data_IF_874881795298
#
_entry.id   IF_874881795298
#
_cell.length_a   1.000
_cell.length_b   1.000
_cell.length_c   1.000
_cell.angle_alpha   90.00
_cell.angle_beta   90.00
_cell.angle_gamma   90.00
#
_symmetry.space_group_name_H-M   'P 1'
#
loop_
_entity.id
_entity.type
_entity.pdbx_description
1 polymer ?
#
# COMPACT_ATOMS: atom_id res chain seq x y z
N UNK A 1 10.41 -18.68 -13.40
CA UNK A 1 9.77 -19.28 -12.15
C UNK A 1 10.06 -18.19 -11.23
N UNK A 2 11.30 -17.49 -11.61
CA UNK A 2 11.93 -16.10 -10.07
C UNK A 2 11.04 -14.79 -9.90
N UNK A 3 10.31 -14.53 -10.99
CA UNK A 3 9.42 -13.22 -10.98
C UNK A 3 8.37 -13.60 -9.95
N UNK A 4 7.63 -13.97 -10.06
CA UNK A 4 6.71 -14.62 -9.34
C UNK A 4 6.76 -14.77 -7.46
N UNK A 5 7.43 -15.22 -7.04
CA UNK A 5 8.14 -15.24 -6.02
C UNK A 5 8.47 -13.61 -5.21
N UNK A 6 9.31 -12.76 -6.02
CA UNK A 6 10.11 -11.69 -6.29
C UNK A 6 8.64 -10.44 -5.65
N UNK A 7 7.63 -11.08 -6.94
CA UNK A 7 6.14 -9.86 -6.28
C UNK A 7 5.45 -10.09 -5.04
N UNK A 8 5.34 -11.28 -4.85
CA UNK A 8 4.30 -11.67 -3.86
C UNK A 8 5.42 -11.27 -2.64
N UNK A 9 6.63 -11.16 -2.18
CA UNK A 9 7.66 -10.85 -1.31
C UNK A 9 7.66 -9.06 -1.29
N UNK A 10 7.39 -8.92 -2.66
CA UNK A 10 7.67 -6.89 -2.39
C UNK A 10 5.96 -7.06 -2.22
N UNK A 11 5.07 -7.10 -3.04
CA UNK A 11 4.08 -6.76 -1.69
C UNK A 11 3.00 -7.14 -0.76
N UNK A 12 3.50 -8.10 0.19
CA UNK A 12 3.32 -8.84 1.27
C UNK A 12 4.35 -8.13 2.31
N UNK A 13 5.57 -8.07 1.37
CA UNK A 13 6.42 -7.15 2.55
C UNK A 13 6.24 -5.95 2.94
N UNK A 14 5.74 -5.45 1.61
CA UNK A 14 5.37 -4.09 1.98
C UNK A 14 4.39 -3.69 2.26
N UNK A 15 3.18 -4.46 2.19
CA UNK A 15 1.94 -4.65 3.41
C UNK A 15 2.43 -4.79 4.92
N UNK A 16 2.95 -5.85 5.64
CA UNK A 16 3.40 -6.22 6.68
C UNK A 16 4.47 -4.46 7.07
N UNK A 17 5.27 -4.21 6.44
CA UNK A 17 5.77 -2.79 6.65
C UNK A 17 5.27 -1.66 7.06
N UNK A 18 4.09 -1.33 6.28
CA UNK A 18 2.99 -0.67 6.36
C UNK A 18 2.33 -0.70 7.44
N UNK A 19 1.84 -2.18 7.97
CA UNK A 19 0.99 -2.37 9.25
C UNK A 19 2.03 -2.33 10.47
N UNK A 20 2.94 -2.67 10.31
CA UNK A 20 4.42 -2.31 11.67
C UNK A 20 4.59 -0.88 11.73
N UNK A 21 4.58 0.32 10.58
CA UNK A 21 4.35 1.50 10.67
C UNK A 21 3.53 2.28 11.06
N UNK A 22 2.46 1.79 10.33
CA UNK A 22 1.14 2.15 11.71
C UNK A 22 1.05 2.02 12.78
N UNK A 23 1.34 0.85 13.62
CA UNK A 23 0.96 0.20 14.74
C UNK A 23 1.78 0.61 15.44
N UNK A 24 2.89 1.48 14.89
CA UNK A 24 4.43 1.84 16.18
C UNK A 24 3.71 3.73 15.93
N UNK A 25 3.78 3.96 14.80
CA UNK A 25 3.72 5.60 14.67
C UNK A 25 2.67 6.62 14.23
N UNK A 26 1.21 5.51 14.69
CA UNK A 26 0.11 6.38 13.94
C UNK A 26 -0.69 7.23 15.21
N UNK A 27 -0.12 7.27 16.43
CA UNK A 27 -0.44 7.71 17.75
C UNK A 27 0.58 8.78 18.07
N UNK A 28 1.04 8.37 17.70
CA UNK A 28 2.94 9.49 17.95
C UNK A 28 2.50 10.74 17.59
N UNK A 29 3.34 11.96 17.93
CA UNK A 29 3.04 13.08 17.07
C UNK A 29 3.75 13.47 15.96
N UNK A 30 4.76 12.59 15.60
CA UNK A 30 4.96 12.51 14.37
C UNK A 30 3.55 12.15 13.24
N UNK A 31 2.90 11.14 13.93
CA UNK A 31 1.90 10.37 12.66
C UNK A 31 2.86 9.32 11.87
N UNK A 32 2.23 8.77 11.28
CA UNK A 32 2.50 7.72 10.24
C UNK A 32 2.72 8.02 9.11
N UNK A 33 1.86 9.35 8.27
CA UNK A 33 1.27 9.46 7.01
C UNK A 33 2.55 9.46 6.29
N UNK A 34 3.88 9.97 6.32
CA UNK A 34 4.68 10.79 6.05
C UNK A 34 6.44 9.42 5.39
N UNK A 35 5.86 8.22 6.29
CA UNK A 35 6.57 7.22 5.79
C UNK A 35 5.64 6.18 5.24
N UNK A 36 4.71 6.20 5.73
CA UNK A 36 3.21 5.12 4.50
C UNK A 36 3.98 5.66 3.19
N UNK A 37 3.68 6.65 3.04
CA UNK A 37 4.06 7.77 1.72
C UNK A 37 5.18 6.92 0.76
N UNK A 38 6.22 7.57 1.79
CA UNK A 38 7.31 6.78 1.35
C UNK A 38 7.47 5.79 0.85
N UNK A 39 6.55 4.41 1.79
CA UNK A 39 6.64 2.83 1.55
C UNK A 39 6.32 2.81 0.28
N UNK A 40 4.59 3.17 0.09
CA UNK A 40 3.76 3.37 -1.10
C UNK A 40 4.82 3.63 -2.39
N UNK A 41 5.37 5.17 -2.18
CA UNK A 41 6.18 5.33 -3.39
C UNK A 41 7.51 4.03 -3.95
N UNK A 42 7.93 3.63 -3.13
CA UNK A 42 9.26 2.50 -2.88
C UNK A 42 8.62 1.38 -3.85
N UNK A 43 7.25 0.97 -2.52
CA UNK A 43 6.40 -0.52 -3.45
C UNK A 43 6.22 -0.38 -5.02
N UNK A 44 5.33 1.24 -5.71
CA UNK A 44 5.16 1.16 -6.93
C UNK A 44 6.29 1.71 -7.85
N UNK A 45 7.69 1.84 -7.43
CA UNK A 45 8.55 2.35 -8.38
C UNK A 45 8.95 0.63 -8.30
N UNK A 46 9.22 0.21 -7.00
CA UNK A 46 9.86 -1.68 -7.36
C UNK A 46 9.28 -2.04 -8.20
N UNK A 47 8.11 -2.13 -8.28
CA UNK A 47 6.99 -2.74 -8.74
C UNK A 47 7.10 -2.21 -10.37
N UNK A 48 6.79 -1.28 -10.92
CA UNK A 48 7.57 -1.01 -12.14
C UNK A 48 8.93 -1.08 -13.11
N UNK A 49 9.87 -1.26 -11.75
CA UNK A 49 10.91 -1.22 -12.37
C UNK A 49 11.30 -3.00 -12.62
N UNK A 50 10.72 -4.02 -11.84
CA UNK A 50 10.96 -5.28 -12.03
C UNK A 50 10.21 -5.30 -13.60
N UNK A 51 9.28 -4.84 -14.39
CA UNK A 51 8.84 -5.22 -15.32
C UNK A 51 9.12 -4.04 -16.42
N UNK A 52 10.04 -3.36 -16.38
CA UNK A 52 10.77 -2.85 -17.05
C UNK A 52 9.66 -1.37 -17.56
N UNK A 53 8.84 -0.94 -16.74
CA UNK A 53 8.09 0.05 -17.62
C UNK A 53 8.22 1.35 -17.78
N UNK A 54 7.24 2.01 -18.58
CA UNK A 54 7.76 3.81 -18.95
C UNK A 54 7.94 4.65 -17.37
N UNK A 55 8.15 5.72 -17.51
CA UNK A 55 8.28 6.63 -16.98
C UNK A 55 7.10 7.21 -16.30
N UNK A 56 6.38 7.22 -18.17
CA UNK A 56 5.04 7.86 -17.20
C UNK A 56 4.00 7.23 -17.18
N UNK A 57 4.26 5.47 -17.07
CA UNK A 57 3.08 5.11 -15.88
C UNK A 57 3.56 5.01 -14.81
N UNK A 58 4.73 5.22 -14.67
CA UNK A 58 5.54 5.38 -13.05
C UNK A 58 4.58 6.36 -12.26
N UNK A 59 4.84 7.97 -12.82
CA UNK A 59 4.15 9.11 -12.68
C UNK A 59 2.84 8.50 -12.27
N UNK A 60 2.20 7.97 -13.44
CA UNK A 60 0.33 8.05 -13.41
C UNK A 60 0.05 7.07 -11.97
N UNK A 61 1.07 5.79 -11.88
CA UNK A 61 0.12 4.77 -10.59
C UNK A 61 1.21 5.34 -9.64
N UNK A 62 2.14 6.23 -9.40
CA UNK A 62 2.24 6.48 -8.17
C UNK A 62 1.62 7.65 -7.85
N UNK A 63 0.65 8.88 -8.27
CA UNK A 63 0.00 9.67 -7.72
C UNK A 63 -1.22 9.16 -7.38
N UNK A 64 -1.76 7.99 -8.16
CA UNK A 64 -3.24 7.51 -7.93
C UNK A 64 -3.37 6.34 -6.98
N UNK A 65 -1.64 5.58 -6.92
CA UNK A 65 -1.61 5.01 -5.66
C UNK A 65 -1.00 5.57 -4.34
N UNK A 66 -0.88 6.75 -4.39
CA UNK A 66 -0.66 8.01 -3.33
C UNK A 66 -1.87 8.43 -2.73
N UNK A 67 -2.95 8.71 -3.93
CA UNK A 67 -4.14 8.89 -3.95
C UNK A 67 -5.13 7.92 -3.01
N UNK A 68 -5.30 6.72 -3.15
CA UNK A 68 -5.61 5.96 -3.04
C UNK A 68 -5.08 5.82 -1.82
N UNK A 69 -4.18 5.38 -1.66
CA UNK A 69 -3.61 4.71 0.11
C UNK A 69 -4.08 6.01 1.27
N UNK A 70 -4.05 7.15 0.92
CA UNK A 70 -4.41 8.29 1.83
C UNK A 70 -5.98 7.92 1.85
N UNK A 71 -6.86 7.98 0.93
CA UNK A 71 -8.53 8.24 0.78
C UNK A 71 -8.84 6.78 1.42
N UNK A 72 -8.56 6.12 0.77
CA UNK A 72 -8.90 4.40 1.49
C UNK A 72 -8.61 4.07 3.06
N UNK A 73 -6.77 4.85 3.20
CA UNK A 73 -6.97 4.08 4.44
C UNK A 73 -7.59 5.03 5.70
N UNK A 74 -7.48 6.31 5.53
CA UNK A 74 -8.61 7.30 6.32
C UNK A 74 -10.09 6.61 6.41
N UNK A 75 -10.67 6.46 5.43
CA UNK A 75 -12.20 6.34 5.51
C UNK A 75 -12.68 4.46 5.74
N UNK A 76 -11.46 3.78 5.04
CA UNK A 76 -11.39 2.71 5.21
C UNK A 76 -11.26 1.98 7.03
N UNK A 77 -10.42 2.88 7.92
CA UNK A 77 -10.53 2.57 8.76
C UNK A 77 -11.71 2.86 9.61
N UNK A 78 -12.56 3.98 9.27
CA UNK A 78 -13.78 4.75 9.84
C UNK A 78 -14.60 3.42 9.69
N UNK A 79 -14.90 2.69 8.43
CA UNK A 79 -15.95 1.65 7.93
C UNK A 79 -15.31 0.67 9.09
N UNK A 80 -14.29 0.33 8.67
CA UNK A 80 -13.87 -0.92 10.17
C UNK A 80 -14.59 -0.58 11.05
N UNK A 81 -14.40 0.67 11.82
CA UNK A 81 -14.23 0.64 13.38
C UNK A 81 -16.49 1.08 13.25
N UNK A 82 -16.68 1.28 12.34
CA UNK A 82 -18.55 1.19 12.09
C UNK A 82 -19.04 0.05 12.59
N UNK A 83 -18.09 -1.33 11.35
CA UNK A 83 -18.26 -2.41 11.48
C UNK A 83 -18.43 -3.15 12.37
N UNK A 84 -16.95 -2.88 13.05
CA UNK A 84 -16.84 -3.62 14.30
C UNK A 84 -16.76 -2.34 15.65
N UNK A 85 -17.19 -1.93 16.34
CA UNK A 85 -17.40 -0.97 17.46
C UNK A 85 -16.66 -1.27 18.31
N UNK A 86 -16.29 -2.70 18.80
CA UNK A 86 -16.35 -2.82 19.92
C UNK A 86 -14.27 -3.40 19.80
N UNK A 87 -13.59 -3.76 18.58
CA UNK A 87 -12.27 -3.32 17.77
C UNK A 87 -11.62 -2.12 18.81
N UNK A 88 -10.51 -2.29 19.01
CA UNK A 88 -9.53 -1.24 19.26
C UNK A 88 -9.14 -0.98 18.22
N UNK A 89 -8.96 1.05 18.60
CA UNK A 89 -9.05 1.35 17.54
C UNK A 89 -7.42 1.44 16.28
N UNK A 90 -6.78 1.01 17.32
CA UNK A 90 -5.45 1.09 16.57
C UNK A 90 -5.41 -0.11 15.10
N UNK A 91 -5.91 -1.16 15.90
CA UNK A 91 -6.34 -1.88 15.01
C UNK A 91 -7.40 -2.23 14.03
N UNK A 92 -8.28 -1.37 13.39
CA UNK A 92 -8.72 -0.78 12.59
C UNK A 92 -8.00 -0.01 11.75
N UNK A 93 -6.97 0.64 12.06
CA UNK A 93 -6.21 1.38 10.73
C UNK A 93 -5.01 0.44 10.77
N UNK A 94 -4.56 -0.19 11.33
CA UNK A 94 -3.69 -1.49 10.70
C UNK A 94 -4.04 -2.45 9.60
N UNK A 95 -4.99 -2.89 9.64
CA UNK A 95 -6.30 -3.98 9.08
C UNK A 95 -6.86 -3.28 7.62
N UNK A 96 -7.05 -1.76 7.87
CA UNK A 96 -7.01 -1.07 6.67
C UNK A 96 -5.88 -0.96 5.80
N UNK A 97 -4.62 -0.78 6.99
CA UNK A 97 -3.62 -0.14 5.99
C UNK A 97 -2.91 -1.38 4.94
N UNK A 98 -2.86 -2.32 5.87
CA UNK A 98 -3.02 -3.50 5.26
C UNK A 98 -3.42 -4.23 3.97
N UNK A 99 -4.76 -3.78 3.86
CA UNK A 99 -5.40 -4.76 3.09
C UNK A 99 -5.81 -3.43 1.92
N UNK A 100 -5.06 -2.09 2.42
CA UNK A 100 -4.82 -1.00 1.25
C UNK A 100 -3.35 -1.50 0.29
N UNK A 101 -2.87 -1.40 1.18
CA UNK A 101 -1.24 -1.64 0.82
C UNK A 101 -1.55 -2.86 -0.22
N UNK A 102 -1.49 -3.71 0.01
CA UNK A 102 -2.57 -5.51 -0.75
C UNK A 102 -2.85 -4.90 -2.07
N UNK A 103 -4.02 -4.04 -1.65
CA UNK A 103 -4.75 -4.11 -2.64
C UNK A 103 -4.47 -2.59 -4.32
N UNK A 104 -3.14 -1.78 -3.24
CA UNK A 104 -2.81 -1.34 -4.59
C UNK A 104 -1.32 -1.76 -5.01
N UNK A 105 -0.63 -3.01 -4.19
CA UNK A 105 0.39 -3.66 -4.61
C UNK A 105 0.11 -4.63 -6.10
N UNK A 106 -1.27 -5.34 -6.01
CA UNK A 106 -2.04 -5.97 -6.24
C UNK A 106 -2.30 -5.12 -7.81
N UNK A 107 -2.76 -4.33 -7.55
CA UNK A 107 -3.25 -3.27 -8.91
C UNK A 107 -2.43 -2.61 -9.72
N UNK A 108 -1.65 -2.47 -9.18
CA UNK A 108 0.04 -2.00 -9.63
C UNK A 108 0.33 -3.26 -10.84
N UNK A 109 0.67 -4.23 -9.84
CA UNK A 109 1.12 -5.30 -10.42
C UNK A 109 0.23 -5.81 -12.08
N UNK A 110 -1.32 -5.73 -11.32
CA UNK A 110 -2.11 -5.74 -12.87
C UNK A 110 -1.95 -5.01 -13.74
N UNK A 111 -1.37 -3.56 -13.62
CA UNK A 111 -1.68 -3.22 -14.50
C UNK A 111 -0.73 -2.61 -15.79
N UNK A 112 0.67 -3.27 -14.99
CA UNK A 112 2.13 -3.33 -15.53
C UNK A 112 2.46 -4.52 -16.20
N UNK A 113 1.73 -5.81 -15.69
CA UNK A 113 1.59 -7.00 -16.52
C UNK A 113 0.74 -6.54 -17.75
N UNK A 114 -0.44 -5.86 -17.84
CA UNK A 114 -0.91 -6.13 -18.91
C UNK A 114 -0.11 -5.23 -20.28
N UNK A 115 0.40 -4.21 -19.76
CA UNK A 115 1.26 -3.26 -20.90
C UNK A 115 2.29 -4.43 -21.52
N UNK A 116 2.73 -5.47 -21.77
CA UNK A 116 3.56 -6.29 -21.69
C UNK A 116 3.46 -7.38 -22.72
N UNK A 117 1.74 -7.68 -22.23
CA UNK A 117 1.22 -8.48 -23.84
C UNK A 117 1.43 -8.32 -25.24
#
# INVERSE_FOLDING_TARGET
>A
MKKAGTIHLVIHGFALAHALVCYLLHDTALGDTFILTCLTIAMVVILIRLFNGPVDVIVGLLLLASFAGFFLGINGARWIQMLFPKMVIIFSYVLTTTLVTEFIGWSVFFVVRRGKK
#
